data_IF_905596126147
#
_entry.id   IF_905596126147
#
_cell.length_a   1.000
_cell.length_b   1.000
_cell.length_c   1.000
_cell.angle_alpha   90.00
_cell.angle_beta   90.00
_cell.angle_gamma   90.00
#
_symmetry.space_group_name_H-M   'P 1'
#
loop_
_entity.id
_entity.type
_entity.pdbx_description
1 polymer ?
#
# COMPACT_ATOMS: atom_id res chain seq x y z
N UNK A 1 -6.53 -13.47 -13.24
CA UNK A 1 -4.98 -13.37 -13.60
C UNK A 1 -4.54 -14.55 -12.22
N UNK A 2 -3.66 -15.46 -13.19
CA UNK A 2 -2.65 -16.01 -12.26
C UNK A 2 -1.69 -16.10 -11.54
N UNK A 3 -1.12 -16.23 -11.00
CA UNK A 3 -0.18 -15.16 -10.19
C UNK A 3 1.33 -16.10 -10.83
N UNK A 4 1.69 -15.18 -11.44
CA UNK A 4 3.11 -15.28 -11.92
C UNK A 4 3.92 -14.89 -11.44
N UNK A 5 5.21 -15.24 -11.29
CA UNK A 5 6.66 -14.76 -10.90
C UNK A 5 7.32 -14.07 -12.34
N UNK A 6 8.08 -12.93 -11.55
CA UNK A 6 9.45 -12.67 -12.73
C UNK A 6 9.24 -11.34 -13.44
N UNK A 7 10.51 -11.36 -14.48
CA UNK A 7 9.95 -9.77 -14.87
C UNK A 7 9.26 -9.24 -15.78
N UNK A 8 8.35 -10.49 -16.53
CA UNK A 8 7.22 -10.11 -17.13
C UNK A 8 5.88 -9.82 -17.02
N UNK A 9 5.96 -10.80 -15.44
CA UNK A 9 4.81 -10.08 -14.42
C UNK A 9 4.39 -8.90 -14.25
N UNK A 10 5.88 -7.79 -14.45
CA UNK A 10 5.85 -7.09 -13.59
C UNK A 10 5.26 -6.37 -14.91
N UNK A 11 6.03 -6.18 -16.21
CA UNK A 11 5.54 -5.77 -17.44
C UNK A 11 4.39 -6.00 -17.70
N UNK A 12 3.60 -6.47 -17.04
CA UNK A 12 2.20 -6.84 -17.30
C UNK A 12 1.07 -5.83 -16.55
N UNK A 13 1.83 -6.15 -15.30
CA UNK A 13 1.38 -5.56 -14.18
C UNK A 13 1.32 -4.16 -14.15
N UNK A 14 2.30 -3.45 -14.97
CA UNK A 14 2.76 -1.88 -15.43
C UNK A 14 2.10 -1.85 -16.43
N UNK A 15 1.29 -2.42 -17.88
CA UNK A 15 1.01 -2.43 -18.49
C UNK A 15 -0.75 -2.20 -18.31
N UNK A 16 -1.08 -2.98 -17.07
CA UNK A 16 -2.48 -2.58 -16.64
C UNK A 16 -2.76 -1.38 -16.13
N UNK A 17 -1.93 -1.43 -15.19
CA UNK A 17 -2.07 -0.35 -14.54
C UNK A 17 -2.42 1.52 -15.24
N UNK A 18 -1.01 1.08 -16.53
CA UNK A 18 -0.96 2.51 -17.49
C UNK A 18 -2.00 2.35 -18.31
N UNK A 19 -2.94 1.10 -18.48
CA UNK A 19 -4.84 1.57 -19.15
C UNK A 19 -5.75 2.02 -18.27
N UNK A 20 -5.57 2.26 -16.75
CA UNK A 20 -6.53 2.52 -15.57
C UNK A 20 -6.82 4.22 -15.86
N UNK A 21 -8.01 4.17 -16.06
CA UNK A 21 -8.91 5.23 -16.34
C UNK A 21 -9.76 5.46 -14.76
N UNK A 22 -9.69 6.94 -14.41
CA UNK A 22 -10.18 7.26 -13.94
C UNK A 22 -11.65 6.65 -14.39
N UNK A 23 -12.55 6.18 -13.06
CA UNK A 23 -13.85 5.89 -14.30
C UNK A 23 -14.70 6.17 -13.07
N UNK A 24 -16.56 6.08 -13.27
CA UNK A 24 -17.75 6.09 -12.08
C UNK A 24 -16.49 6.17 -10.74
N UNK A 25 -17.41 6.64 -9.40
CA UNK A 25 -17.26 6.85 -8.24
C UNK A 25 -18.02 5.29 -7.83
N UNK A 26 -16.29 4.58 -7.05
CA UNK A 26 -16.59 3.20 -6.94
C UNK A 26 -16.19 3.06 -5.30
N UNK A 27 -17.00 3.39 -4.29
CA UNK A 27 -16.92 3.12 -2.94
C UNK A 27 -15.84 2.24 -2.36
N UNK A 28 -14.80 1.66 -1.99
CA UNK A 28 -13.41 1.17 -1.92
C UNK A 28 -14.14 -0.23 -0.94
N UNK A 29 -15.41 0.22 -0.11
CA UNK A 29 -16.19 -0.65 0.81
C UNK A 29 -16.13 -2.19 -0.27
N UNK A 30 -16.93 -1.49 -1.37
CA UNK A 30 -17.28 -2.41 -2.40
C UNK A 30 -16.38 -2.90 -3.15
N UNK A 31 -15.44 -2.29 -3.59
CA UNK A 31 -14.61 -2.88 -4.33
C UNK A 31 -13.90 -4.22 -3.24
N UNK A 32 -13.56 -4.08 -1.85
CA UNK A 32 -13.19 -4.85 -0.87
C UNK A 32 -14.76 -6.60 -1.07
N UNK A 33 -15.60 -5.83 -0.94
CA UNK A 33 -16.46 -6.86 -1.05
C UNK A 33 -16.08 -7.84 -2.24
N UNK A 34 -15.84 -6.98 -3.71
CA UNK A 34 -15.56 -8.16 -4.66
C UNK A 34 -14.46 -8.95 -4.65
N UNK A 35 -13.48 -8.17 -4.09
CA UNK A 35 -12.19 -8.83 -3.77
C UNK A 35 -12.08 -9.84 -2.74
N UNK A 36 -13.14 -9.55 -2.03
CA UNK A 36 -13.39 -11.16 -0.72
C UNK A 36 -13.87 -12.24 -1.57
N UNK A 37 -14.85 -11.57 -2.50
CA UNK A 37 -15.47 -13.38 -3.20
C UNK A 37 -14.63 -13.82 -3.60
N UNK A 38 -13.49 -12.84 -5.23
CA UNK A 38 -12.83 -13.00 -5.83
C UNK A 38 -11.36 -13.89 -5.30
N UNK A 39 -10.87 -13.32 -4.31
CA UNK A 39 -9.27 -14.28 -3.70
C UNK A 39 -9.60 -14.80 -3.09
N UNK A 40 -8.79 -16.36 -3.14
CA UNK A 40 -8.59 -17.16 -2.52
C UNK A 40 -8.22 -16.78 -1.31
N UNK A 41 -8.13 -17.77 -0.29
CA UNK A 41 -7.76 -18.03 1.26
C UNK A 41 -5.62 -18.02 0.82
N UNK A 42 -5.26 -17.53 1.47
CA UNK A 42 -3.89 -17.84 1.93
C UNK A 42 -2.95 -17.03 0.38
N UNK A 43 -3.52 -16.03 0.19
CA UNK A 43 -2.91 -14.76 -0.65
C UNK A 43 -2.63 -13.14 0.07
N UNK A 44 -2.57 -12.53 -0.54
CA UNK A 44 -2.73 -11.12 0.19
C UNK A 44 -2.67 -9.88 -0.65
N UNK A 45 -3.69 -9.28 0.04
CA UNK A 45 -4.26 -7.61 0.16
C UNK A 45 -3.52 -7.08 -0.11
N UNK A 46 -3.18 -5.87 -1.10
CA UNK A 46 -2.57 -4.88 -0.86
C UNK A 46 -3.24 -3.57 -0.56
N UNK A 47 -4.00 -2.96 -0.02
CA UNK A 47 -4.63 -1.61 -0.24
C UNK A 47 -3.88 -0.52 -0.56
N UNK A 48 -3.76 0.29 -1.83
CA UNK A 48 -3.57 1.80 -1.42
C UNK A 48 -4.53 2.82 -2.21
N UNK A 49 -4.76 3.46 -1.18
CA UNK A 49 -5.55 4.53 -1.40
C UNK A 49 -5.40 5.64 -0.61
N UNK A 50 -5.87 6.65 -0.87
CA UNK A 50 -6.29 8.38 -0.04
C UNK A 50 -7.39 8.19 0.61
N UNK A 51 -8.08 7.47 0.68
CA UNK A 51 -8.95 7.79 0.91
C UNK A 51 -9.28 7.41 2.59
N UNK A 52 -9.73 8.45 3.38
CA UNK A 52 -10.16 8.55 5.12
C UNK A 52 -11.64 8.40 5.06
N UNK A 53 -12.34 7.60 4.53
CA UNK A 53 -13.48 7.11 5.17
C UNK A 53 -13.32 5.57 5.55
N UNK A 54 -13.54 5.74 6.97
CA UNK A 54 -13.30 4.37 7.76
C UNK A 54 -14.49 3.08 7.30
N UNK A 55 -15.60 3.17 6.44
CA UNK A 55 -16.06 2.42 6.20
C UNK A 55 -15.57 0.80 5.78
N UNK A 56 -14.34 1.43 4.60
CA UNK A 56 -14.16 0.48 3.94
C UNK A 56 -13.26 -0.67 5.07
N UNK A 57 -13.04 -0.53 6.32
CA UNK A 57 -11.84 -1.00 7.51
C UNK A 57 -12.49 -2.40 7.81
N UNK A 58 -14.11 -2.53 7.72
CA UNK A 58 -14.93 -3.79 7.94
C UNK A 58 -14.64 -4.79 6.57
N UNK A 59 -14.54 -3.99 5.53
CA UNK A 59 -13.68 -5.32 4.76
C UNK A 59 -12.53 -5.92 4.68
N UNK A 60 -11.49 -5.35 5.25
CA UNK A 60 -10.53 -5.43 5.38
C UNK A 60 -10.20 -6.17 6.79
N UNK A 61 -10.94 -6.51 7.53
CA UNK A 61 -11.31 -7.25 8.60
C UNK A 61 -11.83 -8.58 8.25
N UNK A 62 -12.80 -8.61 7.12
CA UNK A 62 -13.32 -10.11 6.89
C UNK A 62 -12.57 -10.48 5.82
N UNK A 63 -11.37 -9.92 5.27
CA UNK A 63 -10.59 -10.41 4.33
C UNK A 63 -9.68 -11.46 5.48
N UNK A 64 -9.40 -10.69 6.52
CA UNK A 64 -8.29 -11.15 7.39
C UNK A 64 -8.66 -12.30 8.21
N UNK A 65 -10.30 -12.58 8.62
CA UNK A 65 -11.38 -13.69 9.17
C UNK A 65 -10.62 -14.66 8.32
N UNK A 66 -11.08 -14.52 6.90
CA UNK A 66 -10.45 -15.29 6.24
C UNK A 66 -9.24 -15.85 5.28
N UNK A 67 -8.61 -15.68 6.39
CA UNK A 67 -6.74 -16.23 6.11
C UNK A 67 -6.24 -15.68 5.28
N UNK A 68 -6.89 -14.28 4.82
CA UNK A 68 -6.30 -13.29 3.54
C UNK A 68 -5.37 -11.98 4.07
N UNK A 69 -3.92 -12.55 4.28
CA UNK A 69 -2.96 -11.05 4.45
C UNK A 69 -2.99 -10.26 3.91
N UNK A 70 -3.63 -9.04 5.06
CA UNK A 70 -4.12 -7.70 4.55
C UNK A 70 -2.98 -6.26 4.51
N UNK A 71 -2.63 -5.70 3.64
CA UNK A 71 -1.83 -4.25 4.33
C UNK A 71 -2.09 -3.18 3.44
N UNK A 72 -1.78 -1.84 4.19
CA UNK A 72 -2.40 -0.77 3.87
C UNK A 72 -1.22 0.06 3.10
N UNK A 73 -1.01 1.12 1.86
CA UNK A 73 -0.56 2.51 2.17
C UNK A 73 -1.90 2.92 1.82
N UNK A 74 -1.73 4.62 2.66
CA UNK A 74 -2.51 5.47 3.00
C UNK A 74 -1.47 6.57 2.07
N UNK A 75 -1.83 7.02 1.11
CA UNK A 75 -1.54 8.04 0.11
C UNK A 75 -1.83 9.48 0.57
N UNK A 76 -0.92 9.88 1.23
CA UNK A 76 -0.95 11.35 1.54
C UNK A 76 -1.09 12.18 0.56
N UNK A 77 -2.38 12.18 -0.06
CA UNK A 77 -2.63 12.69 -1.78
C UNK A 77 -2.27 14.43 -2.00
N UNK A 78 -2.20 15.65 -0.64
CA UNK A 78 -1.57 16.69 -0.86
C UNK A 78 -0.10 16.73 -0.72
N UNK A 79 0.61 15.80 -0.26
CA UNK A 79 2.27 15.97 -0.24
C UNK A 79 2.58 15.23 -2.18
N UNK A 80 1.42 15.03 -2.54
CA UNK A 80 1.73 15.22 -4.47
C UNK A 80 1.09 15.86 -5.30
N UNK A 81 0.62 17.31 -5.05
CA UNK A 81 -0.05 18.27 -5.17
C UNK A 81 1.50 18.69 -6.06
N UNK A 82 1.36 19.49 -6.79
CA UNK A 82 2.41 20.45 -7.08
C UNK A 82 1.97 21.88 -5.89
N UNK A 83 3.35 22.64 -5.16
CA UNK A 83 3.16 23.32 -4.42
C UNK A 83 2.54 24.68 -5.25
N UNK A 84 1.84 25.20 -3.77
CA UNK A 84 0.98 26.14 -4.08
C UNK A 84 1.72 27.39 -5.05
N UNK A 85 1.02 27.94 -5.68
CA UNK A 85 1.64 29.14 -6.71
C UNK A 85 0.77 30.44 -6.61
N UNK A 86 -0.13 30.43 -5.45
CA UNK A 86 -0.88 31.81 -5.38
C UNK A 86 -1.37 31.55 -4.21
N UNK A 87 -1.10 32.99 -2.76
CA UNK A 87 -1.60 33.17 -1.81
C UNK A 87 -3.04 32.51 -1.69
N UNK A 88 -3.97 32.07 -2.30
CA UNK A 88 -5.20 31.43 -1.58
C UNK A 88 -4.74 29.81 -1.80
N UNK A 89 -4.26 29.27 -2.57
CA UNK A 89 -3.74 28.03 -2.63
C UNK A 89 -2.86 27.60 -1.27
N UNK A 90 -2.13 28.87 -0.72
CA UNK A 90 -1.38 28.78 0.32
C UNK A 90 -2.39 28.65 1.82
N UNK A 91 -3.79 29.39 1.35
CA UNK A 91 -3.98 29.17 2.68
C UNK A 91 -4.52 27.06 2.64
N UNK A 92 -4.79 26.54 1.49
CA UNK A 92 -4.95 25.36 1.72
C UNK A 92 -3.74 24.25 2.45
N UNK A 93 -2.83 25.05 3.02
CA UNK A 93 -1.91 24.37 4.05
C UNK A 93 -2.54 24.31 5.56
N UNK A 94 -3.58 24.77 5.74
CA UNK A 94 -4.97 23.76 6.61
C UNK A 94 -5.82 22.63 6.11
N UNK A 95 -5.76 22.52 4.67
CA UNK A 95 -5.86 21.30 4.32
C UNK A 95 -5.26 20.12 4.49
N UNK A 96 -3.81 20.50 3.81
CA UNK A 96 -2.80 19.78 4.09
C UNK A 96 -2.42 19.49 6.04
N UNK A 97 -2.37 20.22 6.74
CA UNK A 97 -2.00 18.98 8.30
C UNK A 97 -3.67 18.96 8.40
N UNK A 98 -4.81 19.15 7.91
CA UNK A 98 -6.09 18.41 8.08
C UNK A 98 -6.06 17.10 7.38
N UNK A 99 -5.28 16.96 6.64
CA UNK A 99 -5.75 15.74 5.63
C UNK A 99 -4.35 14.89 6.46
N UNK A 100 -3.14 15.17 6.75
CA UNK A 100 -1.93 14.66 7.33
C UNK A 100 -2.41 13.70 8.78
N UNK A 101 -3.45 14.73 9.90
CA UNK A 101 -4.12 14.68 10.97
C UNK A 101 -5.12 13.52 10.71
N UNK A 102 -5.71 13.36 9.82
CA UNK A 102 -6.75 12.55 9.69
C UNK A 102 -6.24 10.97 9.16
N UNK A 103 -5.03 11.19 8.08
CA UNK A 103 -4.64 10.07 7.71
C UNK A 103 -3.42 9.19 8.76
N UNK A 104 -3.23 10.24 10.14
CA UNK A 104 -2.74 9.43 11.25
C UNK A 104 -4.06 8.86 12.05
N UNK A 105 -5.16 9.42 12.17
CA UNK A 105 -5.98 8.62 12.75
C UNK A 105 -6.68 7.61 11.92
N UNK A 106 -6.84 7.57 11.10
CA UNK A 106 -6.93 6.50 10.13
C UNK A 106 -5.66 5.41 10.60
N UNK A 107 -4.70 5.66 10.06
CA UNK A 107 -3.54 4.93 11.31
C UNK A 107 -3.89 3.93 12.36
N UNK A 108 -4.17 4.95 12.87
CA UNK A 108 -4.82 4.20 14.29
C UNK A 108 -5.82 3.25 14.41
N UNK A 109 -6.87 3.66 13.53
CA UNK A 109 -7.73 2.52 13.46
C UNK A 109 -7.33 1.19 12.98
N UNK A 110 -6.88 1.40 11.72
CA UNK A 110 -6.28 0.56 11.20
C UNK A 110 -5.35 -1.06 12.15
N UNK A 111 -4.54 -0.02 12.96
CA UNK A 111 -3.61 -0.76 13.71
C UNK A 111 -4.61 -1.35 14.74
N UNK A 112 -5.82 -0.56 15.49
CA UNK A 112 -7.00 -1.17 16.60
C UNK A 112 -7.39 -2.54 15.59
N UNK A 113 -8.00 -2.59 14.17
CA UNK A 113 -8.42 -3.03 13.37
C UNK A 113 -7.10 -4.56 13.11
N UNK A 114 -5.63 -4.55 13.86
CA UNK A 114 -4.56 -4.97 13.47
C UNK A 114 -4.35 -5.45 12.11
N UNK A 115 -4.65 -4.42 11.04
CA UNK A 115 -4.07 -3.82 9.78
C UNK A 115 -2.84 -3.36 9.60
N UNK A 116 -1.78 -4.12 8.84
CA UNK A 116 -0.43 -2.58 9.15
C UNK A 116 -0.97 -1.68 7.77
N UNK A 117 -0.46 -0.41 8.15
CA UNK A 117 -0.59 0.28 7.76
C UNK A 117 0.68 1.28 7.53
N UNK A 118 0.79 1.93 6.18
CA UNK A 118 1.69 3.04 5.99
C UNK A 118 1.32 4.13 5.53
N UNK A 119 1.59 5.43 6.42
CA UNK A 119 1.40 6.64 5.41
C UNK A 119 2.44 6.94 4.42
N UNK A 120 2.03 7.17 3.17
CA UNK A 120 3.27 7.92 1.91
C UNK A 120 2.94 8.93 1.49
N UNK A 121 3.86 9.72 1.57
CA UNK A 121 4.46 10.83 1.04
C UNK A 121 5.41 11.05 0.11
N UNK A 122 4.81 12.21 -0.67
CA UNK A 122 5.57 12.23 -1.81
C UNK A 122 7.15 12.21 -1.86
N UNK A 123 8.00 12.93 -0.73
CA UNK A 123 9.26 13.15 -0.34
C UNK A 123 9.69 12.24 0.14
N UNK A 124 9.07 11.37 1.24
CA UNK A 124 9.79 10.42 1.85
C UNK A 124 9.64 9.04 1.01
N UNK A 125 10.76 8.80 1.11
CA UNK A 125 11.09 7.03 0.26
C UNK A 125 9.96 6.15 1.36
N UNK A 126 9.50 4.88 0.59
CA UNK A 126 8.26 4.12 1.19
C UNK A 126 9.38 3.15 1.34
N UNK A 127 10.03 3.00 3.16
CA UNK A 127 10.55 2.13 3.55
C UNK A 127 9.38 0.69 3.76
N UNK A 128 9.35 -0.10 3.28
CA UNK A 128 8.78 -1.19 3.98
C UNK A 128 9.33 -2.00 4.88
N UNK A 129 8.62 -1.83 6.18
CA UNK A 129 9.54 -2.75 7.24
C UNK A 129 8.90 -4.17 7.60
N UNK A 130 8.99 -4.93 7.57
CA UNK A 130 8.74 -6.26 7.92
C UNK A 130 7.86 -6.13 9.24
N UNK A 131 7.14 -6.76 9.15
CA UNK A 131 6.31 -6.68 10.65
C UNK A 131 6.59 -7.26 12.01
N UNK A 132 8.02 -8.06 11.44
CA UNK A 132 8.38 -8.09 12.92
C UNK A 132 10.02 -7.68 13.31
N UNK A 133 9.95 -6.37 13.27
CA UNK A 133 11.19 -5.51 13.32
C UNK A 133 12.01 -5.67 13.23
N UNK A 134 12.46 -6.71 12.40
CA UNK A 134 13.71 -7.04 11.96
C UNK A 134 13.59 -6.65 10.02
N UNK A 135 14.97 -5.43 10.03
CA UNK A 135 15.00 -5.25 8.69
C UNK A 135 15.74 -6.20 7.52
N UNK A 136 15.32 -6.99 6.91
CA UNK A 136 15.64 -7.86 6.40
C UNK A 136 16.16 -7.06 4.95
N UNK A 137 17.29 -7.12 4.39
CA UNK A 137 17.76 -7.12 2.91
C UNK A 137 17.67 -7.90 2.18
N UNK A 138 16.61 -7.65 0.97
CA UNK A 138 16.53 -8.65 0.32
C UNK A 138 17.61 -8.83 -0.79
N UNK A 139 18.13 -9.15 -1.10
CA UNK A 139 19.27 -9.48 -2.12
C UNK A 139 18.84 -10.80 -2.98
N UNK A 140 19.23 -9.93 -4.24
CA UNK A 140 19.00 -11.33 -5.42
C UNK A 140 19.93 -11.67 -6.04
N UNK A 141 20.18 -13.16 -5.33
CA UNK A 141 21.34 -13.94 -5.66
C UNK A 141 20.96 -14.74 -7.01
N UNK A 142 21.52 -14.62 -8.49
CA UNK A 142 21.55 -15.35 -9.20
C UNK A 142 21.82 -16.28 -9.18
N UNK A 143 21.98 -17.93 -8.86
CA UNK A 143 22.51 -18.92 -9.09
C UNK A 143 23.24 -19.51 -10.09
N UNK A 144 24.13 -20.38 -9.99
CA UNK A 144 25.35 -20.98 -11.39
C UNK A 144 23.76 -21.24 -12.26
N UNK A 145 22.86 -21.83 -12.28
CA UNK A 145 21.53 -22.82 -12.64
C UNK A 145 20.86 -21.07 -13.82
N UNK A 146 21.05 -19.72 -13.87
CA UNK A 146 20.39 -18.84 -13.91
C UNK A 146 19.15 -18.17 -12.93
N UNK A 147 18.93 -18.77 -12.40
CA UNK A 147 17.85 -18.67 -11.18
C UNK A 147 17.99 -17.50 -10.30
N UNK A 148 17.42 -16.49 -10.06
CA UNK A 148 17.66 -15.38 -9.14
C UNK A 148 16.36 -15.74 -8.04
N UNK A 149 17.39 -16.17 -6.68
CA UNK A 149 16.50 -16.14 -5.45
C UNK A 149 16.81 -15.26 -4.93
N UNK A 150 15.89 -14.49 -4.12
CA UNK A 150 15.47 -13.59 -3.07
C UNK A 150 16.09 -14.07 -1.79
N UNK A 151 17.75 -13.94 -1.41
CA UNK A 151 17.91 -14.03 0.13
C UNK A 151 18.03 -12.89 1.09
N UNK A 152 17.30 -13.25 1.93
CA UNK A 152 17.38 -12.59 3.34
C UNK A 152 18.31 -12.42 3.94
N UNK A 153 19.02 -11.27 3.94
CA UNK A 153 20.10 -10.77 4.97
C UNK A 153 19.95 -10.04 6.17
N UNK A 154 20.33 -10.54 7.66
CA UNK A 154 20.15 -9.78 8.96
C UNK A 154 20.81 -8.53 8.42
N UNK A 155 20.55 -7.43 8.44
CA UNK A 155 21.38 -6.00 8.44
C UNK A 155 21.95 -6.12 9.78
N UNK A 156 23.41 -6.42 9.20
CA UNK A 156 24.72 -6.61 10.24
C UNK A 156 24.92 -5.10 10.62
N UNK A 157 24.32 -4.17 11.39
CA UNK A 157 25.02 -3.11 12.38
C UNK A 157 26.38 -3.14 11.94
N UNK A 158 26.80 -1.93 11.36
CA UNK A 158 28.22 -1.68 11.30
C UNK A 158 28.46 -1.13 12.29
N UNK A 159 29.13 -1.37 13.03
CA UNK A 159 29.75 -0.49 14.43
C UNK A 159 30.73 0.96 13.95
#
# INVERSE_FOLDING_TARGET
MTPARGRGHLWELLHVLARVRSADYCPLSRVLEEVDRAVPTGNTALVITPSLDPHWIAGLVRLQGRGIGVATLLLDAPSFAAPPRTPEEQRSGRYQDWFSSQARAMRSLLAEARVNAEIVHADVPLLLRPPTGQVRRWEFKVLGTGRAVAVATPWGGGG
#
